data_IF_705464191002
#
_entry.id   IF_705464191002
#
_cell.length_a   1.000
_cell.length_b   1.000
_cell.length_c   1.000
_cell.angle_alpha   90.00
_cell.angle_beta   90.00
_cell.angle_gamma   90.00
#
_symmetry.space_group_name_H-M   'P 1'
#
loop_
_entity.id
_entity.type
_entity.pdbx_description
1 polymer ?
#
# COMPACT_ATOMS: atom_id res chain seq x y z
N UNK A 1 -39.31 54.02 -12.69
CA UNK A 1 -39.05 53.24 -13.76
C UNK A 1 -37.84 52.94 -13.26
N UNK A 2 -38.09 51.67 -13.46
CA UNK A 2 -36.61 50.28 -13.23
C UNK A 2 -37.34 49.49 -13.60
N UNK A 3 -37.35 49.00 -14.61
CA UNK A 3 -37.79 47.68 -15.21
C UNK A 3 -37.13 46.54 -14.70
N UNK A 4 -37.99 45.70 -14.12
CA UNK A 4 -37.71 44.15 -13.46
C UNK A 4 -37.73 43.10 -14.42
N UNK A 5 -37.19 43.15 -15.45
CA UNK A 5 -37.06 42.12 -16.41
C UNK A 5 -36.37 41.12 -15.87
N UNK A 6 -36.96 40.49 -15.43
CA UNK A 6 -37.01 39.15 -14.80
C UNK A 6 -37.90 38.23 -15.84
N UNK A 7 -36.74 37.25 -16.71
CA UNK A 7 -37.31 36.13 -17.49
C UNK A 7 -38.25 35.51 -16.71
N UNK A 8 -39.39 35.33 -17.42
CA UNK A 8 -40.90 34.70 -16.78
C UNK A 8 -40.55 32.87 -17.23
N UNK A 9 -41.06 32.61 -15.84
CA UNK A 9 -40.42 31.27 -15.69
C UNK A 9 -39.10 30.45 -14.98
N UNK A 10 -38.31 31.52 -14.84
CA UNK A 10 -37.15 30.65 -14.37
C UNK A 10 -36.60 30.66 -13.14
N UNK A 11 -37.01 29.84 -12.64
CA UNK A 11 -37.10 29.51 -11.20
C UNK A 11 -35.48 30.34 -10.48
N UNK A 12 -35.33 30.40 -9.30
CA UNK A 12 -34.53 31.00 -8.79
C UNK A 12 -34.00 30.89 -7.51
N UNK A 13 -33.51 30.99 -6.61
CA UNK A 13 -32.82 30.38 -5.20
C UNK A 13 -33.52 31.65 -4.59
N UNK A 14 -33.99 31.38 -3.05
CA UNK A 14 -33.71 32.71 -2.20
C UNK A 14 -32.29 33.35 -1.85
N UNK A 15 -31.98 34.08 -1.67
CA UNK A 15 -30.39 34.38 -0.58
C UNK A 15 -30.61 32.97 0.86
N UNK A 16 -31.58 32.90 1.58
CA UNK A 16 -31.43 32.22 2.63
C UNK A 16 -31.39 30.82 2.32
N UNK A 17 -32.13 30.18 0.61
CA UNK A 17 -31.69 29.25 0.32
C UNK A 17 -30.38 29.24 -0.17
N UNK A 18 -29.58 29.55 -0.61
CA UNK A 18 -28.12 29.64 -1.54
C UNK A 18 -27.11 29.72 0.08
N UNK A 19 -27.68 30.48 1.20
CA UNK A 19 -26.81 30.06 2.19
C UNK A 19 -27.06 29.08 2.77
N UNK A 20 -28.46 28.39 2.82
CA UNK A 20 -28.69 27.22 3.60
C UNK A 20 -27.79 25.97 2.35
N UNK A 21 -27.87 26.41 0.99
CA UNK A 21 -27.47 25.13 0.24
C UNK A 21 -25.63 25.19 0.14
N UNK A 22 -25.29 26.39 0.44
CA UNK A 22 -23.52 26.77 0.51
C UNK A 22 -23.20 26.18 1.39
N UNK A 23 -23.71 26.09 3.14
CA UNK A 23 -23.33 25.72 4.06
C UNK A 23 -23.88 24.22 4.10
N UNK A 24 -24.19 23.40 3.44
CA UNK A 24 -24.47 21.53 3.38
C UNK A 24 -23.15 20.79 3.43
N UNK A 25 -22.06 21.59 2.89
CA UNK A 25 -21.04 20.61 2.90
C UNK A 25 -20.05 22.04 2.92
N UNK A 26 -19.31 21.26 4.08
CA UNK A 26 -17.92 21.70 5.41
C UNK A 26 -16.69 21.70 3.84
N UNK A 27 -16.44 23.00 3.20
CA UNK A 27 -15.55 22.80 2.38
C UNK A 27 -14.17 23.78 2.53
N UNK A 28 -12.60 23.12 2.57
CA UNK A 28 -12.11 24.02 2.64
C UNK A 28 -11.70 24.97 1.18
N UNK A 29 -11.54 26.60 1.54
CA UNK A 29 -11.28 27.10 0.66
C UNK A 29 -10.20 26.99 -0.91
N UNK A 30 -9.64 26.04 -0.23
CA UNK A 30 -8.71 25.60 -1.91
C UNK A 30 -9.21 24.39 -2.70
N UNK A 31 -10.17 24.27 -2.24
CA UNK A 31 -10.66 22.96 -3.47
C UNK A 31 -10.32 22.92 -4.60
N UNK A 32 -10.51 24.28 -5.55
CA UNK A 32 -10.05 24.56 -6.85
C UNK A 32 -8.55 24.19 -6.82
N UNK A 33 -7.53 24.85 -5.64
CA UNK A 33 -6.12 24.88 -5.47
C UNK A 33 -5.38 23.07 -5.66
N UNK A 34 -6.69 22.31 -5.29
CA UNK A 34 -6.22 21.04 -4.60
C UNK A 34 -6.25 20.17 -5.81
N UNK A 35 -4.89 19.10 -5.70
CA UNK A 35 -4.95 18.12 -7.31
C UNK A 35 -6.24 17.14 -6.93
N UNK A 36 -6.76 17.09 -8.29
CA UNK A 36 -7.72 16.14 -9.04
C UNK A 36 -8.07 15.07 -7.76
N UNK A 37 -9.32 15.01 -7.08
CA UNK A 37 -9.94 14.12 -6.32
C UNK A 37 -9.49 12.72 -6.78
N UNK A 38 -9.68 12.68 -7.76
CA UNK A 38 -9.27 11.27 -8.27
C UNK A 38 -7.89 10.53 -8.19
N UNK A 39 -6.96 11.96 -8.08
CA UNK A 39 -5.55 11.52 -8.00
C UNK A 39 -5.20 11.01 -6.40
N UNK A 40 -6.16 11.57 -5.81
CA UNK A 40 -5.83 11.58 -4.30
C UNK A 40 -6.42 9.79 -4.14
N UNK A 41 -7.70 9.48 -4.30
CA UNK A 41 -8.26 8.35 -4.38
C UNK A 41 -7.20 7.34 -4.92
N UNK A 42 -7.05 7.55 -6.33
CA UNK A 42 -6.04 6.14 -6.66
C UNK A 42 -4.84 6.13 -5.84
N UNK A 43 -4.16 7.13 -5.53
CA UNK A 43 -2.88 7.11 -4.45
C UNK A 43 -3.21 6.39 -3.03
N UNK A 44 -4.36 6.82 -2.20
CA UNK A 44 -5.28 5.93 -1.37
C UNK A 44 -5.05 4.32 -1.41
N UNK A 45 -5.87 3.88 -2.50
CA UNK A 45 -6.03 2.93 -3.39
C UNK A 45 -4.86 2.24 -3.12
N UNK A 46 -3.88 2.63 -4.05
CA UNK A 46 -2.54 2.30 -3.96
C UNK A 46 -2.18 1.75 -3.15
N UNK A 47 -1.61 2.76 -2.06
CA UNK A 47 -1.16 2.47 -0.97
C UNK A 47 -1.63 1.45 0.30
N UNK A 48 -2.89 1.53 0.22
CA UNK A 48 -3.81 0.95 1.04
C UNK A 48 -3.07 -0.62 0.57
N UNK A 49 -3.96 -1.13 -0.75
CA UNK A 49 -2.97 -2.07 -1.35
C UNK A 49 -1.44 -3.11 -1.19
N UNK A 50 -0.70 -1.71 -1.25
CA UNK A 50 0.62 -2.10 -0.55
C UNK A 50 0.70 -2.78 0.39
N UNK A 51 -0.05 -1.93 1.39
CA UNK A 51 0.19 -2.07 2.90
C UNK A 51 -0.35 -3.63 3.32
N UNK A 52 -1.11 -3.82 2.54
CA UNK A 52 -2.30 -5.19 2.64
C UNK A 52 -1.04 -6.54 1.99
N UNK A 53 -0.69 -6.11 0.90
CA UNK A 53 0.52 -7.18 0.39
C UNK A 53 2.02 -7.27 1.10
N UNK A 54 2.26 -6.14 1.49
CA UNK A 54 3.37 -6.46 2.42
C UNK A 54 2.72 -7.02 3.41
N UNK A 55 2.00 -6.78 4.39
CA UNK A 55 2.06 -7.37 5.72
C UNK A 55 1.72 -9.11 5.22
N UNK A 56 0.44 -9.41 3.95
CA UNK A 56 0.41 -10.65 4.02
C UNK A 56 2.27 -11.75 3.61
N UNK A 57 2.67 -10.62 2.58
CA UNK A 57 3.91 -11.06 2.61
C UNK A 57 4.39 -11.25 3.95
N UNK A 58 5.12 -10.22 4.91
CA UNK A 58 6.15 -10.54 5.93
C UNK A 58 5.29 -11.76 7.15
N UNK A 59 3.74 -11.40 7.35
CA UNK A 59 3.24 -12.53 8.01
C UNK A 59 3.67 -14.36 7.22
N UNK A 60 3.68 -14.58 5.83
CA UNK A 60 3.59 -15.74 5.18
C UNK A 60 5.65 -15.98 5.50
N UNK A 61 6.54 -14.78 5.13
CA UNK A 61 7.61 -14.82 5.47
C UNK A 61 8.06 -15.84 6.96
N UNK A 62 7.49 -14.70 8.00
CA UNK A 62 7.64 -14.88 9.20
C UNK A 62 7.52 -16.48 9.37
N UNK A 63 6.12 -16.67 9.45
CA UNK A 63 5.81 -18.39 9.18
C UNK A 63 6.58 -19.44 8.66
N UNK A 64 7.15 -19.20 8.04
CA UNK A 64 8.48 -19.58 6.83
C UNK A 64 9.22 -20.24 7.41
N UNK A 65 10.11 -18.63 8.56
CA UNK A 65 11.27 -18.79 9.12
C UNK A 65 11.19 -19.41 11.00
N UNK A 66 9.70 -19.13 11.13
CA UNK A 66 9.37 -20.32 12.87
C UNK A 66 9.38 -21.67 12.16
N UNK A 67 9.02 -21.81 11.12
CA UNK A 67 8.85 -23.46 10.68
C UNK A 67 10.13 -24.06 10.22
N UNK A 68 11.33 -23.15 10.23
CA UNK A 68 12.33 -23.98 9.53
C UNK A 68 12.00 -24.36 7.77
N UNK A 69 11.17 -23.98 7.20
CA UNK A 69 10.49 -24.49 6.00
C UNK A 69 10.79 -23.61 4.74
N UNK A 70 11.41 -23.51 3.96
CA UNK A 70 11.08 -23.38 3.07
C UNK A 70 10.73 -23.74 1.56
N UNK A 71 9.66 -23.06 0.99
CA UNK A 71 8.45 -23.49 0.42
C UNK A 71 9.72 -23.91 -0.94
N UNK A 72 8.89 -24.91 -1.73
CA UNK A 72 9.72 -24.53 -3.37
C UNK A 72 10.17 -23.54 -4.00
N UNK A 73 9.44 -22.86 -4.21
CA UNK A 73 9.49 -21.97 -5.02
C UNK A 73 10.73 -20.78 -4.69
N UNK A 74 10.93 -21.05 -3.38
CA UNK A 74 11.92 -20.04 -2.53
C UNK A 74 13.14 -20.59 -2.42
N UNK A 75 13.14 -22.32 -2.94
CA UNK A 75 14.64 -22.66 -2.24
C UNK A 75 15.54 -21.96 -3.46
N UNK A 76 16.78 -22.29 -3.46
CA UNK A 76 17.50 -21.63 -4.13
C UNK A 76 18.12 -23.15 -4.92
N UNK A 77 17.78 -23.38 -5.81
CA UNK A 77 17.57 -25.35 -6.37
C UNK A 77 19.46 -25.06 -7.01
N UNK A 78 20.15 -24.50 -5.88
CA UNK A 78 21.65 -24.94 -6.44
C UNK A 78 21.77 -26.39 -5.93
N UNK A 79 22.88 -26.37 -7.38
CA UNK A 79 23.10 -28.39 -7.53
C UNK A 79 24.97 -28.31 -7.04
N UNK A 80 25.81 -29.11 -6.69
CA UNK A 80 27.05 -29.53 -6.34
C UNK A 80 27.35 -30.17 -8.11
N UNK A 81 27.87 -29.33 -8.60
CA UNK A 81 28.50 -30.01 -9.81
C UNK A 81 30.04 -30.69 -9.95
N UNK A 82 31.01 -30.13 -9.25
CA UNK A 82 32.31 -30.54 -9.18
C UNK A 82 32.36 -32.47 -8.32
N UNK A 83 31.68 -32.04 -7.26
CA UNK A 83 31.47 -33.65 -6.39
C UNK A 83 30.36 -34.01 -5.82
N UNK A 84 29.36 -34.27 -7.14
CA UNK A 84 28.12 -34.81 -7.10
C UNK A 84 28.33 -36.56 -6.81
N UNK A 85 29.28 -36.87 -6.64
CA UNK A 85 28.90 -38.42 -6.42
C UNK A 85 29.60 -38.62 -4.58
N UNK A 86 29.60 -37.41 -3.92
CA UNK A 86 30.33 -37.31 -2.58
C UNK A 86 28.82 -37.31 -1.65
N UNK A 87 28.01 -38.19 -1.22
CA UNK A 87 26.90 -37.85 -0.50
C UNK A 87 26.91 -36.99 0.71
N UNK A 88 28.56 -36.86 1.43
CA UNK A 88 28.91 -36.02 2.63
C UNK A 88 28.55 -34.97 2.28
N UNK A 89 29.42 -34.43 0.97
CA UNK A 89 29.15 -33.34 0.12
C UNK A 89 27.66 -32.22 -0.31
N UNK A 90 27.10 -33.09 -0.63
CA UNK A 90 25.87 -32.84 -0.69
C UNK A 90 25.09 -32.56 0.10
N UNK A 91 25.51 -33.39 1.49
CA UNK A 91 24.40 -32.84 2.77
C UNK A 91 25.10 -31.28 3.50
N UNK A 92 26.36 -31.55 3.29
CA UNK A 92 27.28 -30.45 3.83
C UNK A 92 26.45 -28.91 2.77
N UNK A 93 26.63 -29.54 1.71
CA UNK A 93 26.32 -27.99 0.29
C UNK A 93 24.89 -27.22 0.71
N UNK A 94 23.70 -29.10 0.93
CA UNK A 94 22.41 -28.37 1.01
C UNK A 94 22.02 -27.37 2.44
N UNK A 95 22.93 -28.03 3.53
CA UNK A 95 22.92 -27.18 4.97
C UNK A 95 23.10 -26.05 4.68
N UNK A 96 24.30 -25.33 4.04
CA UNK A 96 24.75 -24.03 3.87
C UNK A 96 23.57 -23.49 2.86
N UNK A 97 23.11 -23.78 1.96
CA UNK A 97 22.19 -23.59 0.97
C UNK A 97 20.67 -23.30 1.84
N UNK A 98 20.12 -24.46 2.82
CA UNK A 98 19.17 -24.31 3.71
C UNK A 98 19.80 -22.61 4.61
N UNK A 99 20.64 -22.54 5.12
CA UNK A 99 20.36 -21.82 5.73
C UNK A 99 20.58 -19.84 5.23
N UNK A 100 21.63 -19.87 4.17
CA UNK A 100 21.21 -19.02 3.03
C UNK A 100 20.12 -18.88 2.47
N UNK A 101 19.15 -19.68 2.52
CA UNK A 101 17.85 -18.96 2.27
C UNK A 101 16.93 -18.44 3.49
N UNK A 102 17.11 -19.21 5.00
CA UNK A 102 16.62 -18.83 5.91
C UNK A 102 17.24 -17.15 6.10
N UNK A 103 18.27 -17.17 5.95
CA UNK A 103 18.94 -15.63 5.96
C UNK A 103 18.34 -14.61 5.43
N UNK A 104 18.28 -14.78 3.98
CA UNK A 104 17.53 -14.30 3.15
C UNK A 104 16.15 -14.13 3.51
N UNK A 105 15.21 -15.04 3.96
CA UNK A 105 13.81 -14.85 4.35
C UNK A 105 13.76 -13.45 5.05
N UNK A 106 14.76 -13.74 6.34
CA UNK A 106 14.92 -12.91 7.84
C UNK A 106 15.28 -11.29 6.58
N UNK A 107 15.73 -11.00 6.43
CA UNK A 107 16.43 -9.86 5.39
C UNK A 107 15.31 -9.31 5.24
N UNK A 108 14.55 -10.18 4.17
CA UNK A 108 13.27 -10.16 3.32
C UNK A 108 12.04 -9.54 4.29
N UNK A 109 11.99 -9.87 5.74
CA UNK A 109 11.16 -9.35 6.80
C UNK A 109 11.45 -8.35 7.34
N UNK A 110 12.99 -8.13 7.49
CA UNK A 110 13.13 -6.66 7.83
C UNK A 110 12.65 -5.49 7.18
N UNK A 111 13.58 -6.11 6.21
CA UNK A 111 13.00 -5.12 4.78
C UNK A 111 11.46 -4.54 4.89
N UNK A 112 11.22 -5.36 5.12
CA UNK A 112 9.09 -5.22 4.93
C UNK A 112 8.41 -4.83 6.03
N UNK A 113 9.25 -4.89 7.08
CA UNK A 113 8.74 -4.03 8.86
C UNK A 113 9.25 -2.86 8.28
N UNK A 114 10.11 -2.53 7.58
CA UNK A 114 10.48 -0.96 7.53
C UNK A 114 9.71 -0.32 5.99
N UNK A 115 9.20 -0.94 5.22
CA UNK A 115 8.54 -0.26 4.22
C UNK A 115 7.33 -0.78 4.91
N UNK A 116 6.44 -1.21 5.79
CA UNK A 116 5.23 -1.19 6.63
C UNK A 116 5.20 0.19 7.10
N UNK A 117 6.22 0.45 8.08
CA UNK A 117 6.30 1.53 8.31
C UNK A 117 6.18 2.82 7.82
N UNK A 118 6.75 3.36 6.68
CA UNK A 118 6.59 4.12 5.67
C UNK A 118 5.80 4.11 4.78
N UNK A 119 4.84 3.26 4.54
CA UNK A 119 3.71 3.02 4.23
C UNK A 119 2.02 3.49 4.99
N UNK A 120 2.20 3.32 6.05
CA UNK A 120 1.77 3.66 7.20
C UNK A 120 1.72 4.90 7.51
N UNK A 121 2.63 5.31 7.56
CA UNK A 121 3.16 7.17 7.71
C UNK A 121 2.28 7.43 6.09
N UNK A 122 2.75 7.48 5.24
CA UNK A 122 2.11 7.69 3.97
C UNK A 122 0.46 8.00 4.10
N UNK A 123 0.13 6.19 4.34
CA UNK A 123 -1.60 6.47 4.71
C UNK A 123 -2.11 7.51 5.25
N UNK A 124 -1.54 7.91 6.82
CA UNK A 124 -1.76 8.85 8.03
C UNK A 124 -1.83 10.15 7.22
N UNK A 125 -0.65 10.12 6.59
CA UNK A 125 -0.62 12.06 5.89
C UNK A 125 -1.69 12.16 4.78
N UNK A 126 -2.49 11.30 3.99
CA UNK A 126 -3.09 11.07 3.27
C UNK A 126 -4.51 11.38 3.61
N UNK A 127 -4.87 10.20 4.97
CA UNK A 127 -6.14 10.42 5.74
C UNK A 127 -6.46 11.06 6.48
N UNK A 128 -5.12 12.55 6.59
CA UNK A 128 -5.56 13.58 7.72
C UNK A 128 -5.56 14.77 6.90
N UNK A 129 -5.25 14.77 5.93
CA UNK A 129 -5.42 15.47 4.86
C UNK A 129 -6.91 15.70 4.04
N UNK A 130 -7.95 14.97 5.04
CA UNK A 130 -9.58 15.27 4.68
C UNK A 130 -9.63 16.07 5.78
#
# INVERSE_FOLDING_TARGET
MASNTGLLGTFSYRDTDLDRIGNIFEGSECLFATPPVTASRQRLESLSKRQVELQLHGLTLTEYLRLQRIRRGLRVNLQPTLFAHNEEFKTKFAGIITKCSLDLIALNIECIAVELDNVNTQLDTVTRNK
#
